data_IF_654651106756
#
_entry.id   IF_654651106756
#
_cell.length_a   1.000
_cell.length_b   1.000
_cell.length_c   1.000
_cell.angle_alpha   90.00
_cell.angle_beta   90.00
_cell.angle_gamma   90.00
#
_symmetry.space_group_name_H-M   'P 1'
#
loop_
_entity.id
_entity.type
_entity.pdbx_description
1 polymer ?
#
# COMPACT_ATOMS: atom_id res chain seq x y z
N UNK A 1 -29.22 -70.93 38.75
CA UNK A 1 -29.07 -70.52 40.01
C UNK A 1 -28.51 -68.99 40.23
N UNK A 2 -29.35 -68.54 41.27
CA UNK A 2 -29.87 -67.46 41.77
C UNK A 2 -28.74 -67.18 42.95
N UNK A 3 -28.66 -66.25 43.89
CA UNK A 3 -28.98 -64.69 43.54
C UNK A 3 -27.51 -64.09 44.25
N UNK A 4 -27.64 -62.39 44.15
CA UNK A 4 -27.70 -61.70 45.81
C UNK A 4 -27.40 -60.47 45.40
N UNK A 5 -28.18 -59.35 45.33
CA UNK A 5 -28.63 -58.50 46.44
C UNK A 5 -27.08 -57.41 46.59
N UNK A 6 -28.22 -56.34 46.34
CA UNK A 6 -28.03 -54.81 46.30
C UNK A 6 -27.05 -54.53 47.55
N UNK A 7 -26.85 -52.99 47.11
CA UNK A 7 -26.55 -52.08 48.47
C UNK A 7 -26.21 -50.89 47.58
N UNK A 8 -27.51 -50.11 48.09
CA UNK A 8 -27.89 -48.55 47.56
C UNK A 8 -27.44 -47.85 48.88
N UNK A 9 -26.44 -46.99 48.41
CA UNK A 9 -26.13 -45.65 49.43
C UNK A 9 -26.53 -44.36 48.83
N UNK A 10 -27.57 -43.87 49.23
CA UNK A 10 -27.60 -42.50 49.17
C UNK A 10 -26.71 -41.66 49.83
N UNK A 11 -25.94 -41.08 49.00
CA UNK A 11 -24.80 -39.82 50.00
C UNK A 11 -25.90 -38.72 49.07
N UNK A 12 -26.10 -37.61 49.85
CA UNK A 12 -26.66 -36.42 49.70
C UNK A 12 -26.33 -35.31 48.65
N UNK A 13 -27.39 -34.92 48.36
CA UNK A 13 -26.80 -33.47 47.22
C UNK A 13 -26.69 -32.25 47.99
N UNK A 14 -25.05 -31.87 47.99
CA UNK A 14 -24.73 -30.62 48.41
C UNK A 14 -25.45 -29.94 47.33
N UNK A 15 -26.36 -29.09 47.42
CA UNK A 15 -26.24 -27.65 46.77
C UNK A 15 -25.68 -26.66 46.98
N UNK A 16 -24.89 -26.67 46.17
CA UNK A 16 -23.56 -25.50 46.36
C UNK A 16 -24.54 -24.36 45.13
N UNK A 17 -24.75 -23.44 46.21
CA UNK A 17 -25.28 -21.86 45.53
C UNK A 17 -24.36 -21.79 44.13
N UNK A 18 -25.07 -21.12 43.32
CA UNK A 18 -24.38 -20.60 41.95
C UNK A 18 -23.10 -19.64 42.75
N UNK A 19 -21.88 -19.49 42.50
CA UNK A 19 -21.21 -17.79 42.25
C UNK A 19 -21.91 -16.97 42.54
N UNK A 20 -21.80 -15.96 43.13
CA UNK A 20 -22.54 -14.58 42.67
C UNK A 20 -21.82 -13.97 41.68
N UNK A 21 -22.18 -13.80 40.65
CA UNK A 21 -21.95 -12.51 39.37
C UNK A 21 -21.53 -11.91 39.90
N UNK A 22 -20.12 -11.55 40.20
CA UNK A 22 -19.14 -10.46 40.57
C UNK A 22 -19.50 -9.32 39.92
N UNK A 23 -20.13 -8.31 40.03
CA UNK A 23 -20.98 -6.96 39.54
C UNK A 23 -19.03 -6.88 39.08
N UNK A 24 -18.91 -6.89 37.53
CA UNK A 24 -17.47 -5.68 37.05
C UNK A 24 -18.27 -4.77 37.22
N UNK A 25 -17.33 -3.76 37.80
CA UNK A 25 -17.37 -2.57 38.22
C UNK A 25 -17.95 -1.55 36.59
N UNK A 26 -18.81 -0.53 36.50
CA UNK A 26 -19.34 0.26 35.80
C UNK A 26 -18.06 0.81 34.57
N UNK A 27 -18.26 -0.12 33.33
CA UNK A 27 -16.56 0.38 32.15
C UNK A 27 -15.96 1.70 32.83
N UNK A 28 -14.73 1.85 33.32
CA UNK A 28 -14.28 3.15 32.79
C UNK A 28 -14.34 3.24 31.36
N UNK A 29 -14.52 4.84 30.61
CA UNK A 29 -14.67 4.83 29.76
C UNK A 29 -13.99 4.64 29.12
N UNK A 30 -13.85 3.38 27.89
CA UNK A 30 -12.89 3.29 27.30
C UNK A 30 -12.18 3.81 26.19
N UNK A 31 -10.45 4.13 26.86
CA UNK A 31 -9.74 5.24 25.91
C UNK A 31 -9.96 4.88 25.05
N UNK A 32 -10.41 5.65 23.53
CA UNK A 32 -10.75 5.81 22.10
C UNK A 32 -9.31 4.88 21.95
N UNK A 33 -8.80 3.52 22.18
CA UNK A 33 -7.48 3.42 21.46
C UNK A 33 -7.28 3.95 19.87
N UNK A 34 -6.84 4.93 20.24
CA UNK A 34 -6.22 6.22 18.99
C UNK A 34 -5.71 4.92 17.93
N UNK A 35 -6.51 4.77 16.76
CA UNK A 35 -6.04 3.81 15.90
C UNK A 35 -4.69 4.67 15.27
N UNK A 36 -3.58 4.41 16.02
CA UNK A 36 -2.33 5.15 15.08
C UNK A 36 -2.26 4.69 13.48
N UNK A 37 -2.13 6.57 12.74
CA UNK A 37 -2.43 6.25 11.66
C UNK A 37 -1.96 5.21 10.78
N UNK A 38 -2.76 4.15 10.31
CA UNK A 38 -1.91 3.13 9.33
C UNK A 38 -1.27 3.45 8.53
N UNK A 39 0.23 3.59 8.21
CA UNK A 39 1.30 3.94 7.71
C UNK A 39 0.28 3.50 6.41
N UNK A 40 0.69 4.75 5.37
CA UNK A 40 -0.13 4.39 4.23
C UNK A 40 0.59 3.69 3.36
N UNK A 41 -0.25 2.88 2.51
CA UNK A 41 0.61 1.51 2.15
C UNK A 41 0.23 2.28 0.41
N UNK A 42 1.69 2.33 -0.18
CA UNK A 42 1.61 2.60 -1.59
C UNK A 42 0.73 2.02 -2.68
N UNK A 43 -0.45 2.84 -3.18
CA UNK A 43 -1.52 1.63 -3.90
C UNK A 43 -0.47 1.58 -4.92
N UNK A 44 -0.67 0.20 -5.38
CA UNK A 44 0.17 -0.12 -6.76
C UNK A 44 -1.07 0.10 -7.77
N UNK A 45 -1.39 0.27 -9.01
CA UNK A 45 -2.66 0.40 -10.19
C UNK A 45 -1.87 -0.32 -11.50
N UNK A 46 -2.39 -1.29 -12.07
CA UNK A 46 -2.31 -1.43 -13.18
C UNK A 46 -3.33 -0.94 -13.85
N UNK A 47 -2.49 -0.49 -15.21
CA UNK A 47 -3.41 0.28 -17.00
C UNK A 47 -2.66 -0.53 -17.98
N UNK A 48 -3.94 -0.85 -18.77
CA UNK A 48 -3.89 -0.73 -20.16
C UNK A 48 -2.81 -0.29 -21.25
N UNK A 49 -1.60 -0.86 -21.27
CA UNK A 49 -0.45 0.28 -21.82
C UNK A 49 -1.22 0.55 -23.07
N UNK A 50 -1.98 -0.16 -24.25
CA UNK A 50 -2.59 0.82 -25.83
C UNK A 50 -3.83 1.59 -24.73
N UNK A 51 -4.08 1.97 -23.65
CA UNK A 51 -5.01 2.79 -23.63
C UNK A 51 -4.67 3.88 -22.36
N UNK A 52 -3.34 3.95 -21.96
CA UNK A 52 -2.45 4.59 -20.95
C UNK A 52 -2.44 6.08 -21.53
N UNK A 53 -3.17 7.18 -21.99
CA UNK A 53 -3.53 8.32 -21.58
C UNK A 53 -5.30 8.27 -21.28
N UNK A 54 -6.29 8.05 -21.81
CA UNK A 54 -7.58 8.08 -21.25
C UNK A 54 -7.76 7.29 -20.03
N UNK A 55 -6.78 6.10 -19.63
CA UNK A 55 -6.78 4.87 -18.09
C UNK A 55 -6.38 6.36 -16.85
N UNK A 56 -5.09 7.13 -17.21
CA UNK A 56 -4.54 7.87 -16.01
C UNK A 56 -5.12 8.95 -16.21
N UNK A 57 -5.94 9.83 -16.80
CA UNK A 57 -6.99 10.91 -16.75
C UNK A 57 -7.94 10.12 -15.77
N UNK A 58 -8.36 8.98 -16.37
CA UNK A 58 -9.78 8.29 -15.10
C UNK A 58 -9.29 8.05 -13.63
N UNK A 59 -7.82 7.72 -13.53
CA UNK A 59 -7.31 7.32 -12.73
C UNK A 59 -7.15 8.85 -11.72
N UNK A 60 -6.54 9.80 -12.70
CA UNK A 60 -6.58 10.95 -12.04
C UNK A 60 -7.73 11.65 -11.38
N UNK A 61 -8.71 11.44 -11.93
CA UNK A 61 -10.08 12.20 -11.18
C UNK A 61 -10.39 11.89 -10.04
N UNK A 62 -9.73 10.00 -10.34
CA UNK A 62 -10.79 9.25 -9.10
C UNK A 62 -9.52 9.29 -7.55
N UNK A 63 -7.95 9.54 -8.15
CA UNK A 63 -6.93 9.96 -7.12
C UNK A 63 -7.41 11.67 -6.26
N UNK A 64 -8.06 12.33 -7.26
CA UNK A 64 -8.51 14.04 -6.70
C UNK A 64 -9.64 13.77 -6.00
N UNK A 65 -10.17 12.96 -6.04
CA UNK A 65 -11.73 12.79 -4.99
C UNK A 65 -11.07 12.25 -3.90
N UNK A 66 -10.04 11.62 -3.50
CA UNK A 66 -9.43 11.36 -2.20
C UNK A 66 -8.37 11.48 -2.11
N UNK A 67 -7.80 12.86 -2.57
CA UNK A 67 -6.87 13.64 -1.91
C UNK A 67 -5.59 13.21 -2.56
N UNK A 68 -5.39 11.71 -3.42
CA UNK A 68 -4.17 11.37 -3.90
C UNK A 68 -3.45 11.53 -4.95
N UNK A 69 -2.67 11.79 -5.21
CA UNK A 69 -1.20 12.05 -7.11
C UNK A 69 -1.71 10.89 -7.32
N UNK A 70 -1.03 11.20 -8.57
CA UNK A 70 -0.38 9.91 -9.44
C UNK A 70 1.38 10.21 -9.88
N UNK A 71 1.64 9.03 -9.55
CA UNK A 71 3.17 8.87 -9.91
C UNK A 71 3.13 7.70 -11.15
N UNK A 72 3.57 7.71 -11.99
CA UNK A 72 4.02 6.81 -13.34
C UNK A 72 5.14 6.54 -13.08
N UNK A 73 5.16 5.00 -13.04
CA UNK A 73 6.76 4.36 -13.50
C UNK A 73 6.73 3.48 -14.88
N UNK A 74 7.60 4.17 -15.28
CA UNK A 74 8.05 3.52 -16.72
C UNK A 74 9.45 2.29 -16.75
N UNK A 75 8.84 1.24 -16.65
CA UNK A 75 9.85 0.22 -16.50
C UNK A 75 9.45 -1.29 -17.16
N UNK A 76 9.85 -2.21 -17.05
CA UNK A 76 10.25 -3.25 -18.03
C UNK A 76 11.46 -4.30 -16.87
N UNK A 77 10.83 -5.73 -17.11
CA UNK A 77 11.02 -6.72 -16.47
C UNK A 77 12.23 -6.94 -16.57
N UNK A 78 13.23 -6.66 -17.24
CA UNK A 78 14.76 -6.98 -17.66
C UNK A 78 15.56 -5.75 -17.18
N UNK A 79 14.65 -4.65 -16.46
CA UNK A 79 15.34 -3.82 -15.97
C UNK A 79 15.63 -3.90 -14.70
N UNK A 80 17.13 -3.99 -14.24
CA UNK A 80 18.01 -3.71 -13.06
C UNK A 80 17.80 -2.60 -12.71
N UNK A 81 17.89 -1.47 -12.45
CA UNK A 81 17.72 -0.05 -12.06
C UNK A 81 16.20 -0.51 -11.64
N UNK A 82 15.26 -0.53 -12.65
CA UNK A 82 13.88 -0.80 -11.96
C UNK A 82 13.78 -1.39 -11.01
N UNK A 83 14.54 -2.83 -10.65
CA UNK A 83 14.29 -3.31 -8.70
C UNK A 83 14.77 -2.41 -8.25
N UNK A 84 15.78 -2.02 -8.32
CA UNK A 84 16.63 -0.68 -7.39
C UNK A 84 15.44 0.37 -6.56
N UNK A 85 14.78 0.65 -7.79
CA UNK A 85 13.70 1.59 -7.41
C UNK A 85 12.24 1.27 -6.73
N UNK A 86 12.46 0.12 -6.62
CA UNK A 86 10.78 -1.07 -6.12
C UNK A 86 11.73 -1.14 -4.85
N UNK A 87 12.92 -1.28 -4.63
CA UNK A 87 13.79 -1.70 -3.18
C UNK A 87 13.61 -0.25 -2.51
N UNK A 88 13.72 0.91 -3.33
CA UNK A 88 13.68 2.30 -2.30
C UNK A 88 12.31 2.34 -2.11
N UNK A 89 11.19 2.30 -3.01
CA UNK A 89 9.98 2.41 -2.68
C UNK A 89 9.37 1.14 -1.53
N UNK A 90 10.00 0.20 -1.13
CA UNK A 90 9.52 -0.41 0.03
C UNK A 90 10.38 -0.29 1.28
N UNK A 91 11.01 0.59 1.28
CA UNK A 91 11.90 1.26 2.29
C UNK A 91 11.07 1.95 3.91
N UNK A 92 11.37 1.77 4.70
CA UNK A 92 10.36 2.94 5.99
C UNK A 92 10.85 4.00 5.44
N UNK A 93 11.94 4.79 5.23
CA UNK A 93 12.10 5.80 4.93
C UNK A 93 11.20 6.88 4.07
N UNK A 94 10.46 6.05 2.77
CA UNK A 94 10.22 6.41 1.62
C UNK A 94 8.32 6.18 1.73
N UNK A 95 8.02 5.54 2.67
CA UNK A 95 6.77 5.57 3.07
C UNK A 95 5.94 6.79 3.46
N UNK A 96 6.42 7.67 4.08
CA UNK A 96 6.06 9.10 4.50
C UNK A 96 5.90 9.54 3.23
N UNK A 97 7.31 9.75 2.37
CA UNK A 97 6.98 10.31 1.21
C UNK A 97 6.56 10.08 0.10
N UNK A 98 6.04 8.65 0.04
CA UNK A 98 4.75 8.19 -0.99
C UNK A 98 3.82 8.15 -0.41
N UNK A 99 3.06 8.37 1.10
CA UNK A 99 2.09 8.76 1.08
C UNK A 99 1.12 9.98 0.65
N UNK A 100 0.20 9.46 -0.39
CA UNK A 100 -1.05 10.25 -0.72
C UNK A 100 -0.39 10.27 -2.05
N UNK A 101 0.29 9.14 -2.55
CA UNK A 101 0.62 8.42 -4.12
C UNK A 101 -0.23 7.33 -4.79
N UNK A 102 -0.39 7.11 -5.75
CA UNK A 102 -0.63 5.93 -6.39
C UNK A 102 0.29 5.56 -7.49
N UNK A 103 0.97 4.53 -7.33
CA UNK A 103 2.11 4.05 -8.22
C UNK A 103 1.52 3.31 -9.53
N UNK A 104 1.34 4.03 -10.21
CA UNK A 104 1.09 2.95 -11.49
C UNK A 104 2.51 2.64 -12.68
N UNK A 105 2.55 1.44 -12.25
CA UNK A 105 3.88 0.75 -13.37
C UNK A 105 2.88 0.22 -14.83
N UNK A 106 4.17 0.73 -15.38
CA UNK A 106 4.05 1.02 -16.80
C UNK A 106 5.17 -0.17 -17.47
N UNK A 107 4.69 -1.09 -17.90
CA UNK A 107 5.63 -2.22 -18.78
C UNK A 107 5.81 -1.09 -20.40
N UNK A 108 7.01 -0.29 -20.70
CA UNK A 108 7.71 -0.36 -22.10
C UNK A 108 7.39 -1.31 -22.93
N UNK A 109 7.84 -2.30 -22.90
CA UNK A 109 7.82 -3.37 -23.93
C UNK A 109 5.96 -3.59 -24.51
N UNK A 110 5.19 -3.24 -23.75
CA UNK A 110 4.04 -2.94 -24.10
C UNK A 110 3.20 -1.87 -24.71
N UNK A 111 4.17 -0.83 -24.18
CA UNK A 111 3.81 0.58 -24.94
C UNK A 111 3.90 0.14 -26.81
N UNK A 112 2.67 1.30 -27.56
CA UNK A 112 2.90 1.30 -28.70
C UNK A 112 4.29 2.07 -29.26
N UNK A 113 4.68 2.22 -30.59
CA UNK A 113 5.86 3.05 -30.74
C UNK A 113 5.33 4.15 -30.89
N UNK A 114 6.45 5.21 -30.38
CA UNK A 114 6.14 6.93 -29.91
C UNK A 114 6.45 7.34 -28.89
N UNK A 115 6.15 8.59 -28.60
CA UNK A 115 6.11 9.15 -27.50
C UNK A 115 4.98 8.40 -26.43
N UNK A 116 5.51 8.30 -24.91
CA UNK A 116 5.05 7.96 -23.82
C UNK A 116 4.68 9.38 -23.35
N UNK A 117 3.21 9.78 -23.00
CA UNK A 117 3.02 10.91 -22.34
C UNK A 117 3.68 12.05 -23.16
N UNK A 118 3.52 12.29 -23.78
CA UNK A 118 4.10 13.34 -24.79
C UNK A 118 5.60 13.63 -24.94
N UNK A 119 6.28 12.74 -24.53
CA UNK A 119 7.91 12.63 -24.60
C UNK A 119 8.41 11.07 -25.22
N UNK A 120 9.57 11.57 -25.54
CA UNK A 120 10.64 10.17 -26.16
C UNK A 120 11.03 9.52 -24.98
N UNK A 121 10.78 7.86 -24.35
CA UNK A 121 11.66 7.67 -23.18
C UNK A 121 12.92 6.87 -23.90
N UNK A 122 13.93 6.89 -23.53
CA UNK A 122 15.30 6.80 -23.69
C UNK A 122 15.73 5.21 -22.96
N UNK A 123 15.15 5.53 -21.86
CA UNK A 123 16.47 5.17 -20.90
C UNK A 123 14.74 4.50 -19.84
N UNK A 124 14.38 3.44 -19.08
CA UNK A 124 14.35 3.42 -17.35
C UNK A 124 15.17 2.53 -16.70
N UNK A 125 14.38 2.79 -15.16
CA UNK A 125 13.35 3.40 -14.92
C UNK A 125 12.99 5.10 -15.56
N UNK A 126 11.88 5.63 -15.66
CA UNK A 126 11.74 6.75 -15.53
C UNK A 126 10.42 7.56 -14.92
N UNK A 127 10.27 8.09 -13.63
CA UNK A 127 9.14 8.51 -12.65
C UNK A 127 8.59 9.85 -13.47
N UNK A 128 7.05 9.74 -13.51
CA UNK A 128 6.02 11.03 -14.38
C UNK A 128 5.50 11.44 -13.28
N UNK A 129 5.60 12.22 -12.50
CA UNK A 129 4.24 12.77 -11.56
C UNK A 129 3.19 13.75 -12.54
N UNK A 130 2.11 12.90 -12.56
CA UNK A 130 0.75 13.48 -13.11
C UNK A 130 0.39 14.84 -12.04
N UNK A 131 -0.30 15.89 -12.97
CA UNK A 131 -1.10 17.13 -12.41
C UNK A 131 -2.76 15.97 -12.30
N UNK A 132 -3.86 17.23 -11.65
CA UNK A 132 -4.90 16.27 -11.35
C UNK A 132 -5.78 15.97 -12.39
N UNK A 133 -5.80 16.36 -13.61
CA UNK A 133 -6.03 16.40 -14.81
C UNK A 133 -5.43 15.03 -15.34
N UNK A 134 -4.29 14.68 -14.93
CA UNK A 134 -3.80 13.40 -15.51
C UNK A 134 -2.61 13.67 -16.69
N UNK A 135 -1.95 14.61 -16.87
CA UNK A 135 -1.30 15.61 -17.88
C UNK A 135 -0.10 15.48 -16.70
N UNK A 136 1.27 15.14 -17.47
CA UNK A 136 2.49 14.72 -16.87
C UNK A 136 3.02 16.16 -16.21
N UNK A 137 3.40 16.68 -15.37
CA UNK A 137 4.01 17.82 -14.42
C UNK A 137 5.20 17.61 -14.68
N UNK A 138 6.27 16.48 -14.12
CA UNK A 138 7.55 16.38 -14.05
C UNK A 138 7.81 15.16 -14.15
N UNK A 139 9.46 15.06 -14.87
CA UNK A 139 9.90 13.56 -14.88
C UNK A 139 11.31 13.98 -14.48
N UNK A 140 11.37 12.70 -13.89
CA UNK A 140 12.53 11.92 -13.42
C UNK A 140 13.09 10.83 -14.48
N UNK A 141 14.28 10.75 -14.79
CA UNK A 141 15.22 9.50 -15.33
C UNK A 141 16.37 10.01 -15.76
N UNK A 142 16.92 9.10 -16.09
CA UNK A 142 18.51 8.81 -16.30
C UNK A 142 19.02 9.25 -15.45
N UNK A 143 20.36 10.19 -15.01
CA UNK A 143 21.28 10.67 -14.61
C UNK A 143 20.66 11.46 -13.08
N UNK A 144 19.84 11.74 -13.49
CA UNK A 144 18.61 12.58 -11.97
C UNK A 144 17.86 11.33 -11.43
N UNK A 145 17.86 10.25 -11.82
CA UNK A 145 17.38 9.03 -11.19
C UNK A 145 18.53 7.75 -10.92
N UNK A 146 19.18 8.45 -9.62
CA UNK A 146 20.37 7.81 -9.36
C UNK A 146 20.09 6.28 -8.42
N UNK A 147 19.56 5.35 -9.30
CA UNK A 147 19.25 3.80 -8.78
C UNK A 147 20.47 3.14 -8.08
N UNK A 148 21.79 3.61 -8.57
CA UNK A 148 23.12 2.93 -8.43
C UNK A 148 23.67 3.45 -7.11
N UNK A 149 22.73 4.34 -6.33
CA UNK A 149 22.99 4.39 -5.12
C UNK A 149 21.91 5.30 -3.99
N UNK A 150 21.79 4.51 -3.65
CA UNK A 150 20.50 4.48 -2.47
C UNK A 150 20.04 5.72 -1.42
N UNK A 151 21.43 6.32 -0.79
CA UNK A 151 21.30 7.80 -0.10
C UNK A 151 20.76 8.71 -1.51
N UNK A 152 21.46 8.99 -2.77
CA UNK A 152 21.50 9.80 -3.55
C UNK A 152 19.92 9.46 -4.34
N UNK A 153 19.05 8.37 -4.64
CA UNK A 153 17.95 7.89 -4.78
C UNK A 153 16.99 8.39 -4.37
N UNK A 154 17.02 8.25 -2.28
CA UNK A 154 16.22 8.40 -1.60
C UNK A 154 16.42 10.23 -1.51
N UNK A 155 17.20 10.96 -1.64
CA UNK A 155 17.12 12.26 -1.61
C UNK A 155 16.32 12.87 -3.18
N UNK A 156 16.90 12.12 -4.17
CA UNK A 156 16.12 12.37 -5.48
C UNK A 156 14.75 12.26 -5.46
N UNK A 157 14.17 11.09 -4.99
CA UNK A 157 12.50 11.00 -4.72
C UNK A 157 11.78 12.22 -3.70
N UNK A 158 12.34 12.34 -2.83
CA UNK A 158 12.08 13.37 -1.49
C UNK A 158 11.95 14.81 -2.49
N UNK A 159 13.32 15.04 -3.55
CA UNK A 159 12.96 16.51 -4.36
C UNK A 159 12.19 16.29 -5.40
N UNK A 160 12.06 14.96 -5.70
CA UNK A 160 10.77 15.04 -6.55
C UNK A 160 9.13 14.93 -6.14
N UNK A 161 9.07 14.22 -5.04
CA UNK A 161 7.65 13.96 -4.63
C UNK A 161 7.43 15.07 -3.27
N UNK A 162 6.68 16.33 -3.83
CA UNK A 162 6.37 17.28 -2.83
C UNK A 162 5.23 16.69 -1.60
N UNK A 163 5.47 17.30 -0.41
CA UNK A 163 4.51 16.37 0.39
C UNK A 163 2.94 17.16 0.11
#
# INVERSE_FOLDING_TARGET
MLPLLVSLLLAARDAGAPPLLEELPPGAPGTPEATAPRAPILRRVSVDPRRLGPELHALAQEASRVRTRILVELGAPWCEPCRALDAAFARESNRTLLAGWWLVEVNVDSLPPGPVLGRSVHTVPALVRLDRSGRPEAWLQGATLPTDNAARLDAALEGFLPP
#
